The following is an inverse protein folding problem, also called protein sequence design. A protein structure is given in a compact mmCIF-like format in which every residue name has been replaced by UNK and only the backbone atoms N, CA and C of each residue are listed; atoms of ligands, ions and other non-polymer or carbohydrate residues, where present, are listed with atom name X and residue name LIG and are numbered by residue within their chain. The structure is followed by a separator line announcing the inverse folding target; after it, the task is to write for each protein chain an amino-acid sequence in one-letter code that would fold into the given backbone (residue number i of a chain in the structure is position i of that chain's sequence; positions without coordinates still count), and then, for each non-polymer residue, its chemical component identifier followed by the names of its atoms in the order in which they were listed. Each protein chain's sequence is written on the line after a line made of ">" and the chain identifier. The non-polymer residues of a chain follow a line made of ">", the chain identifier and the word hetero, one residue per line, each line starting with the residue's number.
data_IF_416157774577
#
_entry.id   IF_416157774577
#
_cell.length_a   1.000
_cell.length_b   1.000
_cell.length_c   1.000
_cell.angle_alpha   90.00
_cell.angle_beta   90.00
_cell.angle_gamma   90.00
#
_symmetry.space_group_name_H-M   'P 1'
#
loop_
_entity.id
_entity.type
_entity.pdbx_description
1 polymer ?
#
# COMPACT_ATOMS: atom_id res chain seq x y z
N UNK A 1 -14.90 -14.19 26.14
CA UNK A 1 -14.67 -13.44 25.52
C UNK A 1 -13.14 -12.91 24.84
N UNK A 2 -13.09 -13.04 23.82
CA UNK A 2 -11.83 -12.95 23.04
C UNK A 2 -11.74 -11.47 22.59
N UNK A 3 -11.18 -10.99 23.90
CA UNK A 3 -10.58 -9.19 23.34
C UNK A 3 -10.03 -9.42 21.43
N UNK A 4 -10.79 -8.48 21.10
CA UNK A 4 -10.21 -8.69 19.56
C UNK A 4 -9.07 -7.93 19.67
N UNK A 5 -7.63 -8.04 19.45
CA UNK A 5 -6.51 -7.30 19.07
C UNK A 5 -6.61 -5.65 18.85
N UNK A 6 -6.41 -5.25 19.42
CA UNK A 6 -6.13 -3.29 19.14
C UNK A 6 -5.57 -3.73 17.85
N UNK A 7 -6.59 -3.38 16.98
CA UNK A 7 -5.82 -3.40 15.40
C UNK A 7 -5.24 -2.06 15.22
N UNK A 8 -5.00 -0.87 15.80
CA UNK A 8 -4.06 -0.01 15.84
C UNK A 8 -3.71 0.46 17.13
N UNK A 9 -2.58 0.25 17.63
CA UNK A 9 -1.62 1.19 18.75
C UNK A 9 -1.83 2.72 18.57
N UNK A 10 -2.14 2.99 17.25
CA UNK A 10 -1.92 4.65 16.47
C UNK A 10 -2.78 5.49 16.30
N UNK A 11 -3.60 5.93 16.74
CA UNK A 11 -4.72 7.11 16.35
C UNK A 11 -4.25 7.80 15.01
N UNK A 12 -4.20 7.01 13.59
CA UNK A 12 -3.95 7.82 12.31
C UNK A 12 -5.11 8.77 12.19
N UNK A 13 -6.22 8.83 12.68
CA UNK A 13 -7.22 10.12 11.96
C UNK A 13 -6.60 11.36 12.97
N UNK A 14 -6.24 11.32 14.14
CA UNK A 14 -5.96 12.18 15.03
C UNK A 14 -4.49 12.82 14.38
N UNK A 15 -3.30 12.02 13.78
CA UNK A 15 -2.35 12.32 13.41
C UNK A 15 -2.67 13.40 12.21
N UNK A 16 -3.55 12.64 11.30
CA UNK A 16 -3.69 13.34 9.71
C UNK A 16 -4.59 14.79 10.26
N UNK A 17 -5.41 14.64 11.59
CA UNK A 17 -5.71 15.98 11.85
C UNK A 17 -4.80 17.02 12.45
N UNK A 18 -4.15 16.83 13.11
CA UNK A 18 -2.91 17.22 13.53
C UNK A 18 -1.52 17.53 12.46
N UNK A 19 -1.74 17.27 11.31
CA UNK A 19 -0.02 17.78 10.39
C UNK A 19 0.90 16.75 10.54
N UNK A 20 0.76 16.17 12.09
CA UNK A 20 1.81 15.11 12.24
C UNK A 20 2.20 13.86 11.10
N UNK A 21 2.13 14.03 10.08
CA UNK A 21 2.55 12.78 9.01
C UNK A 21 3.67 13.20 8.43
N UNK A 22 5.41 12.59 9.73
CA UNK A 22 6.10 12.55 8.77
C UNK A 22 6.55 11.29 7.84
N UNK A 23 6.09 10.70 7.61
CA UNK A 23 5.73 8.96 6.36
C UNK A 23 5.54 9.98 4.76
N UNK A 24 4.88 11.22 4.84
CA UNK A 24 4.54 11.99 3.76
C UNK A 24 5.87 12.50 2.71
N UNK A 25 5.82 12.05 1.36
CA UNK A 25 6.88 12.10 0.96
C UNK A 25 7.43 13.72 0.17
N UNK A 26 5.31 14.16 -0.38
CA UNK A 26 5.24 15.51 -0.81
C UNK A 26 5.39 15.40 -1.94
N UNK A 27 6.11 14.52 -2.88
CA UNK A 27 6.11 13.87 -4.17
C UNK A 27 5.87 12.54 -4.39
N UNK A 28 5.32 12.28 -6.01
CA UNK A 28 5.17 10.46 -5.96
C UNK A 28 6.16 9.32 -5.91
N UNK A 29 6.00 8.49 -5.48
CA UNK A 29 7.38 7.76 -5.14
C UNK A 29 8.13 7.34 -6.59
N UNK A 30 8.91 6.85 -7.16
CA UNK A 30 9.64 6.73 -8.63
C UNK A 30 9.10 6.18 -8.88
N UNK A 31 8.65 4.74 -8.10
CA UNK A 31 8.27 3.53 -8.11
C UNK A 31 6.93 3.31 -8.68
N UNK A 32 5.99 4.24 -8.87
CA UNK A 32 5.28 4.83 -9.55
C UNK A 32 5.11 4.60 -10.81
N UNK A 33 5.98 5.78 -11.00
CA UNK A 33 6.69 5.99 -12.52
C UNK A 33 6.49 4.74 -13.18
N UNK A 34 7.70 4.02 -12.28
CA UNK A 34 7.94 2.51 -13.52
C UNK A 34 6.70 1.46 -13.43
N UNK A 35 5.40 1.41 -12.34
CA UNK A 35 5.06 0.52 -12.25
C UNK A 35 4.02 1.43 -13.05
N UNK A 36 3.68 1.87 -14.08
CA UNK A 36 3.09 2.90 -15.16
C UNK A 36 3.93 2.37 -16.37
N UNK A 37 5.26 2.32 -16.48
CA UNK A 37 5.61 2.62 -17.83
C UNK A 37 5.86 1.22 -18.17
N UNK A 38 5.81 0.48 -17.51
CA UNK A 38 5.69 -1.50 -17.23
C UNK A 38 4.37 -2.10 -17.89
N UNK A 39 3.66 -1.02 -17.54
CA UNK A 39 2.53 -1.30 -17.88
C UNK A 39 1.57 -2.34 -16.62
N UNK A 40 1.93 -2.19 -15.64
CA UNK A 40 1.80 -2.95 -14.24
C UNK A 40 0.12 -1.88 -13.90
N UNK A 41 0.53 -0.85 -13.75
CA UNK A 41 -0.67 0.45 -13.66
C UNK A 41 -0.91 0.90 -15.42
N UNK A 42 -2.13 0.70 -15.78
CA UNK A 42 -2.43 1.08 -17.17
C UNK A 42 -4.16 1.13 -17.27
N UNK A 43 -4.73 1.44 -18.68
CA UNK A 43 -5.78 1.80 -18.74
C UNK A 43 -6.49 -0.17 -18.92
N UNK A 44 -7.41 0.09 -18.40
CA UNK A 44 -8.65 -1.45 -17.84
C UNK A 44 -8.07 -1.98 -16.73
N UNK A 45 -7.38 -1.56 -16.09
CA UNK A 45 -6.68 -2.30 -15.29
C UNK A 45 -7.32 -1.16 -13.43
N UNK A 46 -7.49 -2.74 -12.96
CA UNK A 46 -8.25 -2.22 -11.88
C UNK A 46 -6.75 -2.17 -10.41
N UNK A 47 -6.80 -0.97 -10.10
CA UNK A 47 -5.84 -0.95 -8.79
C UNK A 47 -6.10 -0.43 -7.26
N UNK A 48 -5.95 -1.09 -6.12
CA UNK A 48 -5.94 -0.50 -4.65
C UNK A 48 -4.92 0.07 -4.16
N UNK A 49 -4.92 1.15 -3.72
CA UNK A 49 -4.21 1.82 -2.48
C UNK A 49 -4.73 1.36 -1.04
N UNK A 50 -4.15 0.40 -0.46
CA UNK A 50 -4.78 0.53 1.08
C UNK A 50 -3.56 1.58 1.63
N UNK A 51 -4.35 2.46 2.91
CA UNK A 51 -4.11 2.78 3.86
C UNK A 51 -3.26 3.81 3.10
N UNK A 52 -4.18 4.48 2.28
CA UNK A 52 -3.58 5.81 1.10
C UNK A 52 -3.07 7.00 1.70
N UNK A 53 -3.48 7.13 2.80
CA UNK A 53 -3.42 8.59 2.82
C UNK A 53 -3.96 9.58 2.47
N UNK A 54 -2.81 10.74 2.63
CA UNK A 54 -2.54 12.04 1.79
C UNK A 54 -1.35 11.74 0.68
N UNK A 55 -1.37 10.62 0.01
CA UNK A 55 -0.46 10.34 -0.90
C UNK A 55 -0.47 11.34 -2.22
N UNK A 56 -0.07 11.66 -3.09
CA UNK A 56 0.24 11.87 -4.48
C UNK A 56 -0.58 10.91 -5.63
N UNK A 57 -0.25 9.90 -5.21
CA UNK A 57 -0.13 8.24 -5.96
C UNK A 57 -1.58 8.16 -6.27
N UNK A 58 -2.73 8.31 -5.94
CA UNK A 58 -3.96 8.28 -5.62
C UNK A 58 -4.87 8.92 -7.09
N UNK A 59 -4.29 10.13 -6.81
CA UNK A 59 -5.15 10.87 -8.26
C UNK A 59 -4.22 10.38 -9.23
N UNK A 60 -3.08 10.12 -9.69
CA UNK A 60 -1.94 9.70 -10.27
C UNK A 60 -2.13 8.41 -10.90
N UNK A 61 -2.91 7.26 -10.13
CA UNK A 61 -3.27 5.89 -10.96
C UNK A 61 -4.66 6.22 -11.25
N UNK A 62 -5.75 6.84 -10.68
CA UNK A 62 -6.77 7.35 -11.62
C UNK A 62 -6.14 7.42 -12.91
N UNK A 63 -5.78 8.56 -12.65
CA UNK A 63 -5.52 9.17 -14.27
C UNK A 63 -5.07 8.03 -15.53
N UNK A 64 -4.39 6.74 -14.99
CA UNK A 64 -3.65 5.93 -16.12
C UNK A 64 -4.57 4.37 -15.59
N UNK A 65 -5.48 3.94 -14.44
CA UNK A 65 -5.69 3.04 -14.65
C UNK A 65 -7.32 2.85 -15.20
N UNK A 66 -7.78 2.04 -14.89
CA UNK A 66 -9.67 2.06 -15.87
C UNK A 66 -10.43 1.55 -14.20
N UNK A 67 -9.70 1.23 -13.18
CA UNK A 67 -10.67 1.49 -12.04
C UNK A 67 -9.66 1.54 -10.70
N UNK A 68 -9.36 3.30 -10.13
CA UNK A 68 -8.62 3.07 -8.61
C UNK A 68 -10.13 2.83 -7.56
N UNK A 69 -9.51 2.05 -6.36
CA UNK A 69 -9.60 2.43 -5.02
C UNK A 69 -8.67 2.65 -4.10
N UNK A 70 -9.09 3.57 -3.39
CA UNK A 70 -8.09 4.33 -2.04
C UNK A 70 -9.03 3.77 -1.16
N UNK A 71 -8.44 3.23 -0.22
CA UNK A 71 -8.50 3.33 1.58
C UNK A 71 -8.05 3.57 2.63
N UNK A 72 -8.49 3.93 3.41
CA UNK A 72 -7.88 4.44 4.84
C UNK A 72 -8.53 4.83 5.85
N UNK A 73 -8.10 4.29 7.31
CA UNK A 73 -8.59 4.42 8.23
C UNK A 73 -9.57 5.54 8.25
N UNK A 74 -8.24 7.12 8.26
CA UNK A 74 -8.76 8.10 8.76
C UNK A 74 -9.51 8.98 7.72
N UNK A 75 -10.78 9.42 7.90
CA UNK A 75 -11.99 10.26 7.23
C UNK A 75 -11.30 11.25 6.76
N UNK A 76 -10.14 11.98 7.65
CA UNK A 76 -9.12 13.20 7.72
C UNK A 76 -8.52 12.76 5.88
N UNK A 77 -7.79 12.07 6.03
CA UNK A 77 -6.98 11.38 4.30
C UNK A 77 -7.90 11.36 3.32
N UNK A 78 -9.40 10.92 4.07
CA UNK A 78 -9.84 10.64 2.33
C UNK A 78 -10.77 11.52 2.00
N UNK A 79 -10.96 12.43 2.83
CA UNK A 79 -11.80 13.67 2.59
C UNK A 79 -10.51 14.61 1.93
N UNK A 80 -9.17 14.60 2.26
CA UNK A 80 -8.49 15.09 1.17
C UNK A 80 -8.16 14.47 0.12
N UNK A 81 -7.97 13.16 -0.72
CA UNK A 81 -7.62 12.70 -2.05
C UNK A 81 -9.44 12.90 -2.50
N UNK A 82 -10.64 12.98 -1.55
CA UNK A 82 -12.09 13.71 -2.38
C UNK A 82 -11.66 14.96 -3.45
N UNK A 83 -10.98 15.69 -2.64
CA UNK A 83 -10.73 16.94 -2.85
C UNK A 83 -9.33 16.93 -3.86
N UNK A 84 -8.85 16.16 -4.04
CA UNK A 84 -7.88 16.11 -4.97
C UNK A 84 -8.28 15.62 -6.21
N UNK A 85 -9.22 14.56 -6.53
CA UNK A 85 -9.75 13.95 -7.25
C UNK A 85 -10.76 14.86 -7.59
N UNK A 86 -11.36 15.80 -6.98
CA UNK A 86 -12.01 16.74 -7.68
C UNK A 86 -11.45 17.49 -8.38
N UNK A 87 -10.95 18.29 -7.69
CA UNK A 87 -10.03 19.42 -8.64
C UNK A 87 -9.45 19.28 -9.92
N UNK A 88 -9.33 18.01 -9.72
CA UNK A 88 -8.08 17.26 -10.98
C UNK A 88 -9.06 16.66 -12.19
N UNK A 89 -10.64 16.60 -11.62
CA UNK A 89 -11.48 15.83 -12.76
C UNK A 89 -11.42 14.72 -12.69
N UNK A 90 -10.99 13.72 -11.97
CA UNK A 90 -10.21 12.54 -11.92
C UNK A 90 -11.56 11.83 -10.77
N UNK A 91 -11.64 10.24 -10.97
CA UNK A 91 -12.28 9.30 -9.94
C UNK A 91 -12.21 8.21 -9.13
N UNK A 92 -12.23 8.00 -8.20
CA UNK A 92 -11.45 6.75 -7.59
C UNK A 92 -13.10 6.35 -6.83
N UNK A 93 -13.01 5.29 -6.15
CA UNK A 93 -13.52 4.27 -5.27
C UNK A 93 -12.82 5.07 -3.91
N UNK A 94 -13.40 5.93 -2.94
CA UNK A 94 -12.85 6.08 -1.87
C UNK A 94 -13.72 5.42 -0.47
N UNK A 95 -12.58 4.54 0.36
CA UNK A 95 -13.47 3.92 1.71
C UNK A 95 -12.46 4.36 2.67
N UNK A 96 -13.61 4.87 3.54
CA UNK A 96 -13.48 5.19 4.72
C UNK A 96 -13.49 3.82 5.88
N UNK A 97 -12.46 3.28 6.10
CA UNK A 97 -12.65 1.83 7.16
C UNK A 97 -11.06 0.92 7.01
N UNK A 98 -11.46 0.09 7.87
CA UNK A 98 -10.71 -1.03 7.95
C UNK A 98 -10.42 -1.95 6.57
N UNK A 99 -9.34 -1.57 6.23
CA UNK A 99 -9.44 -2.54 4.88
C UNK A 99 -8.86 -3.68 5.05
N UNK A 100 -8.89 -4.30 6.29
CA UNK A 100 -8.36 -5.84 6.38
C UNK A 100 -10.61 -6.31 6.23
N UNK A 101 -11.46 -5.47 6.44
CA UNK A 101 -12.36 -6.37 6.40
C UNK A 101 -13.47 -5.97 5.27
N UNK A 102 -12.82 -5.48 4.55
CA UNK A 102 -13.03 -4.71 2.72
C UNK A 102 -12.56 -6.10 2.36
N UNK A 103 -14.05 -6.35 0.82
CA UNK A 103 -13.83 -7.14 -0.26
C UNK A 103 -14.06 -6.22 -1.33
N UNK A 104 -13.61 -6.45 -2.39
CA UNK A 104 -13.68 -6.06 -3.49
C UNK A 104 -15.11 -7.40 -3.97
N UNK A 105 -16.24 -6.09 -5.07
CA UNK A 105 -17.20 -7.17 -5.77
C UNK A 105 -16.43 -7.71 -6.83
N UNK A 106 -15.47 -7.47 -7.07
CA UNK A 106 -14.78 -8.32 -8.45
C UNK A 106 -13.08 -8.16 -8.52
N UNK A 107 -12.61 -9.71 -8.55
CA UNK A 107 -10.92 -9.61 -8.38
C UNK A 107 -10.13 -7.97 -9.00
N UNK A 108 -9.38 -7.93 -8.66
CA UNK A 108 -8.47 -6.83 -8.91
C UNK A 108 -7.16 -7.14 -9.70
N UNK A 109 -6.76 -6.28 -9.89
CA UNK A 109 -5.27 -6.04 -11.27
C UNK A 109 -4.23 -6.43 -10.03
N UNK A 110 -4.03 -5.27 -9.46
CA UNK A 110 -3.10 -4.58 -8.54
C UNK A 110 -3.28 -4.31 -7.11
N UNK A 111 -1.85 -4.92 -6.39
CA UNK A 111 -2.11 -3.89 -4.88
C UNK A 111 -1.18 -2.81 -5.02
N UNK A 112 -1.05 -1.49 -5.17
CA UNK A 112 -0.03 -0.66 -4.55
C UNK A 112 0.12 -0.35 -3.53
N UNK A 113 1.26 -1.14 -3.19
CA UNK A 113 1.98 -1.08 -1.27
C UNK A 113 2.89 -0.04 -1.23
N UNK A 114 2.60 1.00 -0.48
CA UNK A 114 3.22 2.11 -0.16
C UNK A 114 2.62 2.50 1.13
N UNK A 115 4.22 2.19 2.31
CA UNK A 115 4.12 2.23 3.67
C UNK A 115 2.57 1.56 4.71
N UNK A 116 1.58 0.95 4.39
CA UNK A 116 0.89 0.51 4.74
C UNK A 116 1.64 -0.76 5.20
N UNK A 117 1.93 -1.88 4.84
CA UNK A 117 2.70 -3.47 5.44
C UNK A 117 3.53 -2.31 6.66
N UNK A 118 4.68 -1.76 6.28
CA UNK A 118 5.22 -1.19 7.55
C UNK A 118 4.81 -0.15 8.65
N UNK A 119 3.33 0.21 8.19
CA UNK A 119 2.83 0.90 9.46
C UNK A 119 1.85 0.25 10.16
N UNK A 120 0.98 -0.99 9.68
CA UNK A 120 0.18 -2.09 10.51
C UNK A 120 1.44 -2.66 11.29
N UNK A 121 1.21 -3.32 12.61
CA UNK A 121 1.18 -4.28 13.58
C UNK A 121 1.55 -5.34 13.11
N UNK A 122 2.72 -5.89 13.67
CA UNK A 122 3.37 -7.25 12.93
C UNK A 122 2.41 -8.79 12.71
N UNK A 123 1.43 -8.39 13.93
CA UNK A 123 0.99 -9.40 13.87
C UNK A 123 -0.71 -9.65 13.27
N UNK A 124 -0.84 -7.98 12.52
CA UNK A 124 -1.97 -8.48 11.22
C UNK A 124 -1.39 -8.71 9.52
N UNK A 125 -0.18 -9.06 9.72
CA UNK A 125 1.12 -9.05 8.60
C UNK A 125 0.05 -9.89 7.45
N UNK A 126 0.06 -10.97 8.36
CA UNK A 126 -0.47 -12.61 7.83
C UNK A 126 -2.28 -12.27 6.97
N UNK A 127 -3.26 -11.71 8.00
CA UNK A 127 -4.54 -11.34 7.45
C UNK A 127 -4.28 -10.40 6.36
N UNK A 128 -3.39 -9.27 6.28
CA UNK A 128 -3.28 -8.42 5.24
C UNK A 128 -2.53 -9.28 3.82
N UNK A 129 -1.54 -10.23 4.08
CA UNK A 129 -1.04 -10.72 2.84
C UNK A 129 -2.62 -11.57 2.83
N UNK A 130 -3.38 -12.46 3.71
CA UNK A 130 -4.57 -13.01 2.83
C UNK A 130 -5.40 -12.45 2.16
N UNK A 131 -5.44 -11.23 2.84
CA UNK A 131 -6.48 -9.92 2.49
C UNK A 131 -6.38 -9.70 0.90
N UNK A 132 -4.87 -9.42 0.31
CA UNK A 132 -4.21 -9.13 -0.89
C UNK A 132 -4.66 -10.33 -1.76
N UNK A 133 -4.19 -11.42 -1.21
CA UNK A 133 -4.29 -12.61 -2.11
C UNK A 133 -5.75 -12.96 -2.75
N UNK A 134 -6.45 -12.56 -2.02
CA UNK A 134 -8.19 -12.97 -1.92
C UNK A 134 -8.33 -11.80 -2.88
N UNK A 135 -7.88 -10.73 -2.58
CA UNK A 135 -8.44 -9.20 -3.78
C UNK A 135 -7.97 -9.56 -5.34
N UNK A 136 -6.50 -9.99 -5.16
CA UNK A 136 -5.87 -9.86 -6.74
C UNK A 136 -6.49 -11.69 -7.29
N UNK A 137 -6.69 -11.17 -8.66
CA UNK A 137 -6.94 -12.05 -9.55
C UNK A 137 -5.86 -12.86 -9.86
N UNK A 138 -5.68 -14.16 -10.23
CA UNK A 138 -4.53 -15.46 -10.82
C UNK A 138 -3.78 -14.55 -11.22
N UNK A 139 -2.41 -13.98 -11.16
CA UNK A 139 -1.73 -13.53 -12.02
C UNK A 139 -1.73 -11.54 -12.07
N UNK A 140 -2.58 -11.69 -10.90
CA UNK A 140 -2.86 -9.98 -10.42
C UNK A 140 -1.15 -9.74 -9.76
N UNK A 141 -0.88 -8.52 -9.52
CA UNK A 141 0.44 -8.13 -8.86
C UNK A 141 0.20 -7.27 -7.64
N UNK A 142 1.23 -7.53 -6.50
CA UNK A 142 1.64 -6.66 -5.53
C UNK A 142 2.62 -5.91 -6.25
N UNK A 143 2.35 -4.55 -5.65
CA UNK A 143 3.68 -3.83 -6.43
C UNK A 143 3.96 -2.87 -5.53
N UNK A 144 5.04 -3.98 -4.88
CA UNK A 144 5.58 -4.01 -3.10
C UNK A 144 6.70 -2.54 -3.27
N UNK A 145 6.82 -1.57 -1.69
CA UNK A 145 7.71 -1.06 -1.35
C UNK A 145 8.18 -1.77 0.34
N UNK A 146 9.23 -2.81 0.32
CA UNK A 146 9.35 -3.24 1.53
C UNK A 146 10.11 -2.47 2.28
N UNK A 147 9.80 -1.72 3.48
CA UNK A 147 10.57 -1.09 4.27
C UNK A 147 11.81 -1.35 4.98
N UNK A 148 13.29 -1.20 4.52
CA UNK A 148 14.30 -1.44 4.86
C UNK A 148 14.50 -1.29 6.79
N UNK A 149 14.00 -1.79 7.49
CA UNK A 149 14.44 -1.23 9.11
C UNK A 149 14.73 -2.06 9.65
N UNK A 150 15.92 -2.31 10.62
CA UNK A 150 16.57 -3.20 11.48
C UNK A 150 16.33 -3.01 12.93
N UNK A 151 16.20 -1.48 13.47
CA UNK A 151 15.77 -1.40 14.75
C UNK A 151 14.16 -1.65 14.93
N UNK A 152 13.77 -2.10 16.00
CA UNK A 152 13.04 -2.85 16.82
C UNK A 152 11.78 -2.10 16.57
N UNK A 153 10.52 -1.82 16.76
CA UNK A 153 9.54 -1.39 16.96
C UNK A 153 8.87 -0.46 15.96
N UNK A 154 7.88 0.39 15.94
CA UNK A 154 7.14 0.76 14.91
C UNK A 154 6.17 1.88 15.21
N UNK A 155 5.24 2.07 14.42
CA UNK A 155 5.80 2.01 12.78
C UNK A 155 6.83 3.45 12.67
N UNK A 156 7.04 3.13 11.34
CA UNK A 156 7.61 1.88 10.50
C UNK A 156 7.98 1.01 11.02
N UNK A 157 7.39 -0.25 10.69
CA UNK A 157 7.79 -1.65 11.08
C UNK A 157 8.72 -2.10 9.81
N UNK A 158 9.91 -2.68 10.18
CA UNK A 158 10.61 -3.45 9.23
C UNK A 158 10.01 -4.19 8.79
N UNK A 159 10.63 -4.67 7.17
CA UNK A 159 9.99 -5.57 6.55
C UNK A 159 11.31 -6.34 5.62
N UNK A 160 11.87 -6.90 6.17
CA UNK A 160 13.29 -7.35 5.30
C UNK A 160 12.86 -8.78 3.89
N UNK A 161 13.74 -8.85 3.38
CA UNK A 161 13.34 -9.54 2.36
C UNK A 161 13.18 -11.18 2.98
N UNK A 162 14.06 -11.22 3.28
CA UNK A 162 14.00 -12.64 4.05
C UNK A 162 12.46 -12.94 5.15
N UNK A 163 11.89 -11.63 5.74
CA UNK A 163 10.77 -12.32 6.74
C UNK A 163 9.33 -11.69 5.70
N UNK A 164 9.32 -11.38 4.77
CA UNK A 164 8.84 -11.02 3.48
C UNK A 164 8.51 -12.14 2.64
N UNK A 165 9.59 -12.98 2.63
CA UNK A 165 9.46 -14.67 2.04
C UNK A 165 8.54 -15.18 2.72
N UNK A 166 9.00 -15.15 4.16
CA UNK A 166 8.27 -16.15 5.29
C UNK A 166 6.67 -15.53 5.40
N UNK A 167 6.14 -14.39 5.10
CA UNK A 167 5.11 -13.53 5.07
C UNK A 167 4.14 -14.06 3.52
N UNK A 168 4.68 -14.02 2.06
CA UNK A 168 4.78 -14.09 1.44
C UNK A 168 5.01 -15.44 0.69
N UNK A 169 4.62 -17.08 0.88
CA UNK A 169 5.19 -17.84 0.21
C UNK A 169 5.05 -18.31 -1.10
N UNK A 170 5.83 -19.22 -1.33
CA UNK A 170 6.06 -19.34 -2.73
C UNK A 170 4.91 -20.16 -2.95
N UNK A 171 4.14 -20.96 -2.46
CA UNK A 171 2.90 -21.86 -2.73
C UNK A 171 1.91 -20.98 -3.53
N UNK A 172 1.94 -19.36 -3.09
CA UNK A 172 0.82 -18.90 -2.74
C UNK A 172 1.09 -17.38 -4.02
N UNK A 173 2.39 -17.12 -4.16
CA UNK A 173 3.05 -15.93 -4.85
C UNK A 173 4.56 -16.71 -5.59
N UNK A 174 5.07 -15.89 -6.92
CA UNK A 174 5.92 -15.81 -7.54
C UNK A 174 6.66 -14.33 -7.75
N UNK A 175 7.80 -14.75 -6.61
CA UNK A 175 8.75 -13.72 -6.74
C UNK A 175 9.76 -13.50 -7.83
N UNK A 176 10.10 -12.61 -7.88
CA UNK A 176 11.39 -12.25 -8.82
C UNK A 176 12.62 -12.66 -8.19
N UNK A 177 13.92 -12.67 -9.04
CA UNK A 177 15.10 -12.44 -8.10
C UNK A 177 15.19 -11.67 -6.88
N UNK A 178 15.71 -11.71 -6.38
CA UNK A 178 16.00 -10.48 -4.87
C UNK A 178 16.23 -9.23 -5.22
N UNK A 179 17.45 -9.55 -6.28
CA UNK A 179 18.17 -8.27 -7.23
C UNK A 179 17.60 -7.36 -8.47
N UNK A 180 16.73 -7.75 -8.28
CA UNK A 180 15.57 -7.16 -9.40
C UNK A 180 14.46 -6.17 -7.71
N UNK A 181 14.62 -6.07 -6.80
CA UNK A 181 14.37 -5.13 -5.63
C UNK A 181 15.02 -4.25 -5.76
N UNK A 182 14.63 -2.82 -6.20
CA UNK A 182 15.43 -1.71 -6.53
C UNK A 182 15.21 -1.00 -5.40
N UNK A 183 16.23 -0.02 -4.57
CA UNK A 183 16.17 0.32 -3.00
C UNK A 183 15.64 1.73 -3.65
N UNK A 184 15.00 2.67 -2.79
CA UNK A 184 14.20 3.80 -2.59
C UNK A 184 14.94 4.41 -1.36
N UNK A 185 15.86 5.01 -0.90
CA UNK A 185 15.50 5.52 0.45
C UNK A 185 14.58 6.78 0.69
N UNK A 186 14.09 7.01 1.74
CA UNK A 186 12.91 7.46 2.07
C UNK A 186 13.33 8.94 2.35
N UNK A 187 13.00 9.78 2.11
CA UNK A 187 13.75 11.21 2.01
C UNK A 187 13.48 11.82 4.07
N UNK A 188 11.96 11.59 4.29
CA UNK A 188 11.53 11.96 5.44
C UNK A 188 11.84 11.07 7.22
N UNK A 189 12.27 9.92 6.34
CA UNK A 189 12.47 8.39 7.26
C UNK A 189 13.99 7.89 7.83
N UNK A 190 14.81 8.62 7.68
CA UNK A 190 16.10 9.02 7.92
C UNK A 190 16.76 8.38 6.42
N UNK A 191 16.12 8.60 5.67
CA UNK A 191 16.72 7.74 4.45
C UNK A 191 16.76 6.09 4.21
N UNK A 192 15.86 5.26 5.16
CA UNK A 192 15.93 3.91 4.88
C UNK A 192 15.58 3.80 3.92
N UNK A 193 16.29 2.99 3.29
CA UNK A 193 15.76 2.05 1.92
C UNK A 193 14.47 1.61 2.35
N UNK A 194 13.11 1.68 1.17
CA UNK A 194 12.24 0.91 0.48
C UNK A 194 12.58 0.26 -0.56
N UNK A 195 12.70 -1.16 -0.53
CA UNK A 195 13.05 -2.18 -1.47
C UNK A 195 11.59 -2.06 -2.56
N UNK A 196 11.74 -2.18 -3.69
CA UNK A 196 10.82 -1.57 -4.63
C UNK A 196 11.15 -3.54 -5.37
N UNK A 197 9.58 -3.66 -6.15
CA UNK A 197 9.54 -4.93 -6.48
C UNK A 197 8.07 -5.38 -6.63
N UNK A 198 7.84 -6.49 -7.63
CA UNK A 198 6.83 -7.01 -8.15
C UNK A 198 6.33 -8.40 -7.57
N UNK A 199 5.57 -8.83 -6.75
CA UNK A 199 5.57 -10.48 -6.63
C UNK A 199 3.99 -10.55 -6.98
N UNK A 200 3.78 -11.85 -8.05
CA UNK A 200 2.44 -11.59 -8.89
C UNK A 200 1.82 -13.47 -8.09
N UNK A 201 0.47 -12.87 -7.74
CA UNK A 201 -0.34 -13.65 -6.83
C UNK A 201 -0.43 -15.27 -7.86
N UNK A 202 -0.13 -16.71 -7.59
CA UNK A 202 -0.49 -17.74 -8.12
C UNK A 202 -1.88 -18.16 -8.38
#
# INVERSE_FOLDING_TARGET
>A
MSETPERSAMDWEQRFRDDDTPWERGQPHPFLRYCIDTGEIGPGKSVIIPGCGRCPEVAIIARHAGHTIAADLSETAIAWQGGQLQSQRLEAELIVGDILEWRPDEPIDAVYEQTFLCAIPPQLRVEYEQAMHDWLKPGGKLLALFMQKEERGGPPYGCSIEAMHELFPDERWIWPPDTDFAPYPHPHLNNKAELAGFLTRR
#
